data_IF_172086854138
#
_entry.id   IF_172086854138
#
_cell.length_a   1.000
_cell.length_b   1.000
_cell.length_c   1.000
_cell.angle_alpha   90.00
_cell.angle_beta   90.00
_cell.angle_gamma   90.00
#
_symmetry.space_group_name_H-M   'P 1'
#
loop_
_entity.id
_entity.type
_entity.pdbx_description
1 polymer ?
#
# COMPACT_ATOMS: atom_id res chain seq x y z
N UNK A 1 -32.22 -36.33 16.40
CA UNK A 1 -31.01 -35.49 15.81
C UNK A 1 -31.27 -34.20 15.82
N UNK A 2 -30.57 -33.72 17.09
CA UNK A 2 -30.24 -32.59 16.91
C UNK A 2 -29.46 -31.30 15.88
N UNK A 3 -30.55 -30.89 15.27
CA UNK A 3 -29.45 -29.61 14.26
C UNK A 3 -28.49 -28.71 14.98
N UNK A 4 -27.36 -28.76 14.56
CA UNK A 4 -26.47 -28.18 15.10
C UNK A 4 -26.85 -26.58 14.25
N UNK A 5 -27.22 -25.19 15.31
CA UNK A 5 -27.26 -24.58 14.75
C UNK A 5 -26.20 -23.72 13.99
N UNK A 6 -25.15 -23.70 12.81
CA UNK A 6 -24.44 -23.24 12.26
C UNK A 6 -24.54 -21.79 13.07
N UNK A 7 -23.38 -21.01 14.01
CA UNK A 7 -23.89 -19.78 14.04
C UNK A 7 -22.87 -19.35 12.64
N UNK A 8 -24.12 -18.61 11.91
CA UNK A 8 -23.14 -17.47 11.40
C UNK A 8 -22.49 -16.57 12.31
N UNK A 9 -20.97 -16.66 12.36
CA UNK A 9 -20.02 -16.25 12.42
C UNK A 9 -20.52 -14.91 11.88
N UNK A 10 -20.35 -13.46 11.86
CA UNK A 10 -20.61 -12.21 11.23
C UNK A 10 -18.54 -12.07 11.09
N UNK A 11 -18.56 -12.32 9.80
CA UNK A 11 -16.64 -12.15 9.25
C UNK A 11 -16.73 -10.68 9.00
N UNK A 12 -17.57 -9.90 8.96
CA UNK A 12 -17.41 -8.12 8.57
C UNK A 12 -17.19 -7.72 9.75
N UNK A 13 -16.40 -6.85 8.87
CA UNK A 13 -16.02 -5.21 9.99
C UNK A 13 -17.38 -4.56 10.38
N UNK A 14 -18.38 -4.44 8.90
CA UNK A 14 -19.24 -3.21 9.45
C UNK A 14 -19.15 -1.92 8.70
N UNK A 15 -19.75 -1.08 8.93
CA UNK A 15 -20.03 0.33 8.64
C UNK A 15 -18.75 0.87 9.54
N UNK A 16 -17.81 1.42 8.93
CA UNK A 16 -16.67 2.25 8.72
C UNK A 16 -16.57 3.76 8.79
N UNK A 17 -15.57 4.43 9.81
CA UNK A 17 -15.56 5.90 9.13
C UNK A 17 -14.18 6.49 9.32
N UNK A 18 -14.00 6.83 8.21
CA UNK A 18 -13.10 7.75 7.87
C UNK A 18 -12.66 8.57 9.05
N UNK A 19 -11.49 8.74 10.04
CA UNK A 19 -11.00 9.81 10.49
C UNK A 19 -10.39 10.74 9.79
N UNK A 20 -9.48 11.86 10.35
CA UNK A 20 -8.45 12.87 9.90
C UNK A 20 -8.00 13.24 11.43
N UNK A 21 -6.46 13.19 11.25
CA UNK A 21 -5.54 13.73 12.04
C UNK A 21 -4.65 14.36 12.04
N UNK A 22 -4.65 16.21 12.30
CA UNK A 22 -3.76 17.09 11.72
C UNK A 22 -2.80 17.55 12.42
N UNK A 23 -1.26 17.97 12.45
CA UNK A 23 -0.51 18.60 13.19
C UNK A 23 0.24 19.39 12.22
N UNK A 24 0.68 20.53 13.41
CA UNK A 24 1.03 21.43 12.21
C UNK A 24 2.61 21.77 10.98
N UNK A 25 3.31 20.57 11.83
CA UNK A 25 4.75 20.45 11.04
C UNK A 25 5.18 18.95 10.74
N UNK A 26 5.98 18.80 10.19
CA UNK A 26 6.59 17.77 9.69
C UNK A 26 8.16 18.06 8.83
N UNK A 27 9.19 18.06 9.41
CA UNK A 27 10.26 17.94 8.81
C UNK A 27 10.57 17.24 7.94
N UNK A 28 10.60 16.96 6.70
CA UNK A 28 11.11 16.56 5.48
C UNK A 28 12.44 16.33 5.31
N UNK A 29 12.40 14.93 4.40
CA UNK A 29 13.74 14.47 3.98
C UNK A 29 14.94 16.06 3.44
N UNK A 30 14.55 16.31 2.82
CA UNK A 30 14.75 17.69 2.15
C UNK A 30 15.35 18.82 2.69
N UNK A 31 14.69 18.40 4.39
CA UNK A 31 15.31 19.32 4.95
C UNK A 31 13.99 21.17 5.22
N UNK A 32 13.49 20.76 4.43
CA UNK A 32 12.26 21.97 4.70
C UNK A 32 11.20 21.17 5.57
N UNK A 33 10.67 22.42 6.57
CA UNK A 33 9.17 22.39 7.18
C UNK A 33 7.93 22.20 6.37
N UNK A 34 7.21 21.24 6.69
CA UNK A 34 6.33 21.46 5.52
C UNK A 34 4.75 21.34 6.55
N UNK A 35 3.98 21.92 6.24
CA UNK A 35 2.62 21.93 7.19
C UNK A 35 1.57 23.21 6.74
N UNK A 36 0.23 23.20 7.40
CA UNK A 36 -0.07 22.09 8.18
C UNK A 36 -0.14 20.59 7.32
N UNK A 37 -0.22 19.43 7.68
CA UNK A 37 -0.11 18.20 7.61
C UNK A 37 -1.74 17.38 8.40
N UNK A 38 -2.20 17.16 7.06
CA UNK A 38 -3.42 16.20 7.66
C UNK A 38 -3.44 15.08 7.21
N UNK A 39 -3.51 13.71 8.13
CA UNK A 39 -3.47 12.12 7.73
C UNK A 39 -4.95 11.73 7.38
N UNK A 40 -5.84 11.62 6.57
CA UNK A 40 -6.77 10.42 6.80
C UNK A 40 -7.06 8.96 7.07
N UNK A 41 -7.40 8.23 8.20
CA UNK A 41 -7.24 7.19 8.55
C UNK A 41 -8.71 6.80 9.36
N UNK A 42 -8.14 4.96 8.63
CA UNK A 42 -9.60 3.93 9.59
C UNK A 42 -8.78 3.24 10.64
N UNK A 43 -9.30 2.71 11.66
CA UNK A 43 -9.19 2.10 12.00
C UNK A 43 -10.26 0.50 12.65
N UNK A 44 -9.57 -0.38 12.74
CA UNK A 44 -10.67 -1.68 12.77
C UNK A 44 -10.63 -2.47 14.31
N UNK A 45 -11.56 -3.47 14.91
CA UNK A 45 -11.14 -3.96 16.51
C UNK A 45 -11.11 -2.95 17.34
N UNK A 46 -10.41 -3.16 18.01
CA UNK A 46 -10.08 -2.73 19.58
C UNK A 46 -9.18 -2.59 20.12
N UNK A 47 -8.33 -1.17 20.70
CA UNK A 47 -6.85 -0.87 21.37
C UNK A 47 -7.39 -1.59 22.44
N UNK A 48 -6.21 -2.56 22.80
CA UNK A 48 -6.14 -3.12 24.56
C UNK A 48 -5.46 -1.96 25.34
N UNK A 49 -5.53 -2.73 26.61
CA UNK A 49 -5.20 -1.58 27.90
C UNK A 49 -3.90 -1.21 27.59
N UNK A 50 -3.19 -2.54 27.20
CA UNK A 50 -1.80 -2.24 26.95
C UNK A 50 -1.10 -1.86 26.54
N UNK A 51 -2.05 -1.10 25.05
CA UNK A 51 -1.64 -1.02 23.47
C UNK A 51 -0.56 -1.78 22.67
N UNK A 52 -0.31 -3.27 23.21
CA UNK A 52 0.39 -4.06 22.41
C UNK A 52 -0.06 -4.80 21.02
N UNK A 53 -1.41 -4.55 20.92
CA UNK A 53 -1.75 -5.66 19.32
C UNK A 53 -2.30 -4.49 18.81
N UNK A 54 -1.96 -3.44 18.60
CA UNK A 54 -1.81 -2.56 17.46
C UNK A 54 -0.90 -3.31 15.86
N UNK A 55 -1.34 -2.81 14.76
CA UNK A 55 -1.20 -3.16 13.56
C UNK A 55 -1.27 -2.26 12.66
N UNK A 56 -0.36 -1.80 11.78
CA UNK A 56 -0.58 -0.90 11.09
C UNK A 56 -0.15 -1.55 9.31
N UNK A 57 -1.36 -0.95 8.98
CA UNK A 57 -1.59 -1.80 7.32
C UNK A 57 -1.21 -0.20 6.32
N UNK A 58 -0.11 -0.24 5.71
CA UNK A 58 0.41 0.14 4.60
C UNK A 58 0.05 0.08 3.43
N UNK A 59 -0.86 0.99 2.79
CA UNK A 59 -1.17 0.84 1.53
C UNK A 59 -0.59 0.63 0.27
N UNK A 60 -0.60 0.16 -0.95
CA UNK A 60 0.03 0.25 -2.20
C UNK A 60 -0.34 1.42 -3.41
N UNK A 61 0.05 1.98 -4.54
CA UNK A 61 -0.04 2.74 -4.96
C UNK A 61 -1.45 3.69 -5.11
N UNK A 62 -2.10 2.94 -5.15
CA UNK A 62 -3.71 3.20 -5.64
C UNK A 62 -4.49 2.87 -4.45
N UNK A 63 -4.21 2.70 -3.58
CA UNK A 63 -5.18 2.34 -2.54
C UNK A 63 -4.79 3.96 -1.36
N UNK A 64 -5.73 3.72 -0.41
CA UNK A 64 -5.99 4.64 0.59
C UNK A 64 -6.30 4.18 2.28
N UNK A 65 -6.87 4.85 2.95
CA UNK A 65 -7.41 4.17 4.11
C UNK A 65 -8.47 3.25 4.63
N UNK A 66 -9.33 3.17 3.63
CA UNK A 66 -10.27 2.31 3.57
C UNK A 66 -10.08 1.07 3.34
N UNK A 67 -9.28 0.09 4.10
CA UNK A 67 -8.88 -0.93 4.10
C UNK A 67 -9.69 -1.70 4.09
N UNK A 68 -10.91 -2.14 4.89
CA UNK A 68 -11.92 -3.33 5.76
C UNK A 68 -13.58 -2.32 5.50
N UNK A 69 -14.68 -3.26 5.68
CA UNK A 69 -16.14 -2.61 5.77
C UNK A 69 -16.52 -1.72 4.72
N UNK A 70 -17.38 -1.10 5.26
CA UNK A 70 -17.99 -0.29 4.38
C UNK A 70 -18.10 1.07 4.61
N UNK A 71 -18.24 2.09 3.80
CA UNK A 71 -18.88 3.22 3.56
C UNK A 71 -20.38 3.55 4.22
N UNK A 72 -20.77 4.01 4.46
CA UNK A 72 -22.66 4.31 4.97
C UNK A 72 -22.87 4.66 3.39
N UNK A 73 -23.22 4.10 2.50
CA UNK A 73 -24.28 4.47 1.84
C UNK A 73 -23.35 3.65 0.75
N UNK A 74 -22.24 3.32 1.01
CA UNK A 74 -21.08 2.52 -0.30
C UNK A 74 -21.58 1.44 -0.45
N UNK A 75 -21.81 0.46 -1.17
CA UNK A 75 -21.26 -0.75 -1.43
C UNK A 75 -20.83 -1.58 -1.52
N UNK A 76 -19.14 -0.78 -2.02
CA UNK A 76 -17.91 -1.09 -2.11
C UNK A 76 -17.08 -1.07 -1.13
N UNK A 77 -16.51 -2.64 -0.44
CA UNK A 77 -15.88 -2.56 0.65
C UNK A 77 -14.39 -2.19 0.32
N UNK A 78 -13.61 -2.17 1.87
CA UNK A 78 -12.09 -1.68 1.83
C UNK A 78 -11.44 -2.81 0.70
N UNK A 79 -10.24 -2.28 0.45
CA UNK A 79 -9.32 -3.07 -0.74
C UNK A 79 -9.28 -3.91 -0.08
N UNK A 80 -8.88 -4.55 0.95
CA UNK A 80 -8.17 -5.63 1.85
C UNK A 80 -9.33 -6.12 2.85
N UNK A 81 -10.87 -6.02 2.42
CA UNK A 81 -11.45 -6.37 3.90
C UNK A 81 -11.48 -7.85 3.85
N UNK A 82 -11.24 -9.06 2.68
CA UNK A 82 -10.99 -9.98 2.47
C UNK A 82 -10.21 -11.10 3.88
N UNK A 83 -8.87 -9.61 4.55
CA UNK A 83 -8.23 -10.04 4.92
C UNK A 83 -8.15 -9.69 6.72
N UNK A 84 -8.96 -8.57 6.82
CA UNK A 84 -9.44 -7.70 7.79
C UNK A 84 -10.92 -7.80 8.38
N UNK A 85 -10.78 -8.32 9.61
CA UNK A 85 -12.35 -8.76 10.14
C UNK A 85 -11.99 -9.72 11.20
N UNK A 86 -13.54 -10.20 12.02
CA UNK A 86 -13.64 -11.00 13.11
C UNK A 86 -12.97 -12.56 12.48
N UNK A 87 -12.24 -13.03 12.97
CA UNK A 87 -11.44 -14.37 12.25
C UNK A 87 -10.67 -14.47 11.34
N UNK A 88 -10.33 -13.16 10.59
CA UNK A 88 -9.59 -13.41 9.37
C UNK A 88 -8.30 -13.05 9.50
N UNK A 89 -7.19 -13.14 9.08
CA UNK A 89 -5.97 -12.93 8.91
C UNK A 89 -5.18 -11.54 10.36
N UNK A 90 -6.39 -10.62 10.16
CA UNK A 90 -6.34 -9.61 10.76
C UNK A 90 -6.99 -9.49 12.00
N UNK A 91 -7.42 -9.58 12.79
CA UNK A 91 -8.30 -10.49 13.48
C UNK A 91 -9.28 -9.48 14.15
N UNK A 92 -10.05 -8.84 14.08
CA UNK A 92 -10.33 -7.52 14.68
C UNK A 92 -10.87 -7.72 15.86
N UNK A 93 -11.19 -9.18 16.40
CA UNK A 93 -11.75 -9.70 17.98
C UNK A 93 -10.43 -9.08 18.68
N UNK A 94 -9.31 -9.47 17.88
CA UNK A 94 -7.83 -9.43 18.68
C UNK A 94 -6.78 -8.75 18.69
N UNK A 95 -6.81 -7.90 17.15
CA UNK A 95 -5.80 -6.85 16.83
C UNK A 95 -6.85 -5.64 16.81
N UNK A 96 -6.08 -4.18 17.06
CA UNK A 96 -6.59 -2.77 16.45
C UNK A 96 -5.63 -2.69 15.51
N UNK A 97 -6.57 -2.71 14.59
CA UNK A 97 -5.85 -2.24 13.01
C UNK A 97 -5.71 -1.12 12.48
N UNK A 98 -4.84 -0.46 12.05
CA UNK A 98 -4.98 0.86 11.55
C UNK A 98 -4.60 1.35 9.88
N UNK A 99 -4.98 1.49 9.31
CA UNK A 99 -4.84 1.81 7.78
C UNK A 99 -4.66 3.81 7.76
N UNK A 100 -3.53 4.47 6.93
CA UNK A 100 -3.55 5.92 7.06
C UNK A 100 -3.05 5.93 5.72
N UNK A 101 -4.30 6.69 5.00
CA UNK A 101 -3.97 7.30 3.46
C UNK A 101 -2.47 8.08 3.80
N UNK A 102 -1.94 7.91 2.91
CA UNK A 102 0.17 8.80 2.95
C UNK A 102 -0.49 10.02 2.29
N UNK A 103 0.71 10.48 3.01
CA UNK A 103 1.12 12.29 3.04
C UNK A 103 1.13 12.23 1.23
N UNK A 104 0.98 12.81 0.56
CA UNK A 104 0.99 13.33 -1.22
C UNK A 104 -0.37 12.31 -2.18
N UNK A 105 -0.97 11.57 -0.85
CA UNK A 105 -2.65 11.01 -1.80
C UNK A 105 -3.39 11.60 -1.78
N UNK A 106 -4.77 11.46 -2.63
CA UNK A 106 -5.43 11.83 -3.07
C UNK A 106 -7.04 11.70 -2.23
N UNK A 107 -6.91 11.15 -1.33
CA UNK A 107 -8.22 10.69 -0.70
C UNK A 107 -7.85 11.00 0.83
N UNK A 108 -8.29 12.62 1.40
CA UNK A 108 -8.51 13.09 2.58
C UNK A 108 -6.77 13.28 3.44
N UNK A 109 -5.86 12.79 3.04
CA UNK A 109 -4.67 13.62 2.93
C UNK A 109 -3.85 14.48 2.38
N UNK A 110 -2.95 15.38 2.81
CA UNK A 110 -2.56 16.45 2.80
C UNK A 110 -1.85 16.08 1.47
N UNK A 111 -1.90 16.70 0.13
CA UNK A 111 -1.55 16.14 -1.07
C UNK A 111 -1.34 17.61 -2.12
N UNK A 112 -1.07 17.00 -3.63
CA UNK A 112 -1.13 17.88 -4.42
C UNK A 112 -2.36 18.82 -4.77
N UNK A 113 -3.50 18.27 -4.35
CA UNK A 113 -4.95 18.48 -4.69
C UNK A 113 -5.45 19.10 -3.64
N UNK A 114 -4.58 18.97 -2.24
CA UNK A 114 -5.12 20.19 -1.32
C UNK A 114 -4.72 21.50 -0.80
N UNK A 115 -6.01 22.11 -0.30
CA UNK A 115 -5.75 23.87 -0.45
C UNK A 115 -4.24 24.42 0.53
N UNK A 116 -3.35 25.14 -0.20
CA UNK A 116 -2.45 25.67 0.35
C UNK A 116 -2.76 27.02 1.24
N UNK A 117 -2.42 26.77 2.25
CA UNK A 117 -3.11 27.61 3.61
C UNK A 117 -2.86 29.08 3.08
N UNK A 118 -1.55 29.41 2.38
CA UNK A 118 -0.86 30.71 2.15
C UNK A 118 -1.15 31.39 1.04
N UNK A 119 -2.16 30.64 -0.16
CA UNK A 119 -2.74 30.67 -1.66
C UNK A 119 -4.12 31.02 -1.72
N UNK A 120 -4.81 29.96 -0.94
CA UNK A 120 -6.36 29.58 -1.41
C UNK A 120 -6.37 28.73 -2.43
N UNK A 121 -5.71 28.11 -2.64
CA UNK A 121 -5.32 27.50 -4.24
C UNK A 121 -5.15 25.85 -4.08
N UNK A 122 -5.08 24.66 -4.73
CA UNK A 122 -4.30 23.91 -4.54
C UNK A 122 -3.55 24.08 -4.79
N UNK A 123 -2.19 23.20 -3.91
CA UNK A 123 -0.37 23.23 -3.93
C UNK A 123 -0.10 23.32 -5.14
N UNK A 124 -0.96 22.02 -6.46
CA UNK A 124 -0.59 21.59 -7.81
C UNK A 124 1.09 21.04 -7.30
N UNK A 125 1.98 21.81 -7.89
CA UNK A 125 2.97 21.73 -7.98
C UNK A 125 4.06 22.46 -7.34
N UNK A 126 3.75 23.27 -6.41
CA UNK A 126 4.08 23.69 -5.03
C UNK A 126 4.13 22.87 -4.05
N UNK A 127 3.65 21.77 -4.26
CA UNK A 127 3.52 20.62 -3.07
C UNK A 127 5.32 20.19 -2.90
N UNK A 128 5.45 20.05 -1.76
CA UNK A 128 7.07 19.53 -1.76
C UNK A 128 6.95 18.31 -2.02
N UNK A 129 8.22 17.74 -2.85
CA UNK A 129 8.57 16.66 -2.98
C UNK A 129 9.00 15.84 -1.71
N UNK A 130 8.33 14.39 -1.81
CA UNK A 130 8.27 13.75 -0.73
C UNK A 130 9.33 12.36 -1.02
N UNK A 131 9.15 11.56 0.14
CA UNK A 131 9.84 10.42 0.31
C UNK A 131 9.27 9.62 0.81
N UNK A 132 9.44 8.15 0.63
CA UNK A 132 8.60 6.57 1.21
C UNK A 132 9.00 7.41 3.15
N UNK A 133 10.28 7.75 3.14
CA UNK A 133 10.25 7.90 4.81
C UNK A 133 9.69 9.65 4.68
N UNK A 134 9.28 10.40 4.30
CA UNK A 134 8.61 11.39 4.48
C UNK A 134 7.23 10.86 4.72
N UNK A 135 6.70 9.91 3.93
CA UNK A 135 5.43 9.21 4.31
C UNK A 135 5.08 8.63 5.58
N UNK A 136 6.21 8.18 5.96
CA UNK A 136 6.35 7.07 7.24
C UNK A 136 6.25 8.05 8.44
N UNK A 137 7.12 9.10 7.92
CA UNK A 137 7.32 10.15 9.54
C UNK A 137 5.69 10.44 9.82
N UNK A 138 5.11 10.81 8.77
CA UNK A 138 4.15 11.06 9.11
C UNK A 138 3.06 10.38 9.66
N UNK A 139 3.14 9.02 9.18
CA UNK A 139 2.50 8.08 9.72
C UNK A 139 2.97 7.65 11.64
N UNK A 140 4.23 8.07 11.86
CA UNK A 140 4.90 7.86 13.14
C UNK A 140 4.29 8.87 13.88
N UNK A 141 3.98 10.20 13.33
CA UNK A 141 2.98 11.11 14.09
C UNK A 141 1.82 10.54 14.67
N UNK A 142 0.92 10.26 13.27
CA UNK A 142 -0.29 9.59 14.41
C UNK A 142 -0.24 8.33 14.65
N UNK A 143 0.68 7.15 14.62
CA UNK A 143 1.03 6.42 15.60
C UNK A 143 1.10 7.10 16.68
N UNK A 144 1.95 7.96 17.30
CA UNK A 144 2.07 8.91 18.10
C UNK A 144 0.98 9.46 18.74
N UNK A 145 0.18 9.81 18.32
CA UNK A 145 -1.13 10.96 18.13
C UNK A 145 -2.25 9.91 19.20
N UNK A 146 -1.90 8.38 18.47
CA UNK A 146 -2.73 7.30 19.27
C UNK A 146 -2.02 7.00 20.29
N UNK A 147 -0.95 7.40 20.94
CA UNK A 147 -0.53 7.10 21.91
C UNK A 147 0.23 5.61 21.96
N UNK A 148 0.23 4.76 20.92
CA UNK A 148 1.08 3.32 20.82
C UNK A 148 2.51 3.70 20.26
N UNK A 149 3.57 3.21 21.62
CA UNK A 149 4.82 3.36 21.67
C UNK A 149 5.38 2.38 20.51
N UNK A 150 4.63 1.09 20.72
CA UNK A 150 5.21 0.42 19.80
C UNK A 150 4.00 -0.69 19.27
N UNK A 151 4.40 -0.71 17.76
CA UNK A 151 3.30 -1.64 16.84
C UNK A 151 3.51 -3.20 17.00
N UNK A 152 2.34 -4.13 17.36
CA UNK A 152 2.95 -5.47 16.92
C UNK A 152 3.34 -5.60 15.57
N UNK A 153 2.66 -5.12 14.95
CA UNK A 153 2.99 -5.40 12.74
C UNK A 153 2.86 -4.32 12.46
N UNK A 154 3.59 -4.05 11.35
CA UNK A 154 3.59 -2.86 10.50
C UNK A 154 3.56 -3.92 8.80
N UNK A 155 2.62 -3.81 8.16
CA UNK A 155 1.75 -5.05 6.78
C UNK A 155 2.12 -3.99 5.82
N UNK A 156 2.33 -4.81 4.79
CA UNK A 156 2.22 -3.88 3.41
C UNK A 156 2.40 -4.44 2.12
N UNK A 157 2.19 -4.44 1.19
CA UNK A 157 2.36 -5.06 -0.56
C UNK A 157 2.73 -3.87 -0.71
N UNK A 158 3.76 -4.43 -2.06
CA UNK A 158 3.98 -2.96 -3.34
C UNK A 158 4.69 -2.09 -2.74
N UNK A 159 4.29 -0.64 -2.64
CA UNK A 159 4.78 0.55 -2.18
C UNK A 159 4.45 0.65 -0.95
N UNK A 160 3.57 -0.24 0.00
CA UNK A 160 3.27 -0.64 1.01
C UNK A 160 4.18 -1.20 1.49
N UNK A 161 5.27 -2.02 1.25
CA UNK A 161 6.07 -3.22 1.08
C UNK A 161 7.34 -1.84 2.06
N UNK A 162 7.79 -1.17 0.72
CA UNK A 162 8.85 0.21 0.90
C UNK A 162 8.70 0.99 2.29
N UNK A 163 7.18 1.10 2.46
CA UNK A 163 6.89 1.70 3.70
C UNK A 163 6.87 0.66 5.04
N UNK A 164 6.75 -0.51 5.07
CA UNK A 164 6.90 -1.41 6.23
C UNK A 164 8.88 -1.36 6.17
N UNK A 165 9.90 -1.71 4.96
CA UNK A 165 11.22 -1.32 5.06
C UNK A 165 11.75 -0.18 5.48
N UNK A 166 10.94 1.15 5.09
CA UNK A 166 11.28 2.39 5.77
C UNK A 166 10.92 2.49 7.46
N UNK A 167 9.93 1.78 7.87
CA UNK A 167 9.80 1.65 9.28
C UNK A 167 10.70 0.92 10.24
N UNK A 168 11.13 -0.16 9.29
CA UNK A 168 12.11 -1.30 10.01
C UNK A 168 13.62 -1.00 9.84
N UNK A 169 13.90 0.40 8.98
CA UNK A 169 14.79 1.13 9.65
C UNK A 169 15.11 2.55 10.32
N UNK A 170 13.92 3.01 10.36
CA UNK A 170 13.93 4.03 10.59
C UNK A 170 13.06 4.31 12.41
N UNK A 171 12.26 3.30 12.45
CA UNK A 171 12.24 2.83 13.64
C UNK A 171 11.94 1.87 14.54
N UNK A 172 13.39 1.19 14.63
CA UNK A 172 12.90 -0.55 14.65
C UNK A 172 12.80 -0.76 16.33
N UNK A 173 13.07 0.07 17.04
CA UNK A 173 12.29 0.26 18.62
C UNK A 173 10.86 -0.03 18.32
N UNK A 174 10.19 0.44 17.88
CA UNK A 174 8.78 1.10 17.92
C UNK A 174 8.12 -0.11 16.94
N UNK A 175 8.67 -1.32 16.66
CA UNK A 175 7.82 -1.99 15.78
C UNK A 175 8.75 -3.69 16.88
N UNK A 176 7.46 -4.71 16.83
CA UNK A 176 7.85 -6.34 17.32
C UNK A 176 7.78 -6.78 16.08
N UNK A 177 6.88 -6.42 14.70
CA UNK A 177 7.82 -7.18 13.73
C UNK A 177 6.69 -6.00 12.17
N UNK A 178 7.55 -7.00 11.00
CA UNK A 178 7.41 -6.71 9.88
C UNK A 178 7.06 -7.66 8.78
N UNK A 179 5.84 -6.94 7.96
CA UNK A 179 5.37 -7.93 7.06
C UNK A 179 5.68 -7.19 5.49
N UNK A 180 6.83 -7.11 5.18
CA UNK A 180 7.04 -6.74 3.67
C UNK A 180 6.56 -7.76 2.51
N UNK A 181 5.49 -7.50 1.47
CA UNK A 181 5.18 -7.99 0.83
C UNK A 181 5.11 -7.64 -0.69
N UNK A 182 5.66 -8.69 -1.51
CA UNK A 182 5.64 -8.00 -3.03
C UNK A 182 6.20 -6.99 -3.31
N UNK A 183 7.18 -6.65 -2.41
CA UNK A 183 8.31 -5.80 -2.62
C UNK A 183 10.01 -5.12 -2.33
N UNK A 184 10.53 -4.45 -2.69
CA UNK A 184 12.08 -4.33 -2.81
C UNK A 184 12.86 -3.40 -2.25
N UNK A 185 13.82 -3.14 -1.84
CA UNK A 185 14.33 -2.47 -1.42
C UNK A 185 14.74 -1.02 -1.87
N UNK A 186 14.56 -1.08 -2.88
CA UNK A 186 15.04 -0.11 -3.98
C UNK A 186 14.40 -0.69 -5.62
N UNK A 187 13.43 0.43 -6.13
CA UNK A 187 13.15 0.56 -8.00
C UNK A 187 14.55 0.23 -8.54
N UNK A 188 14.29 -1.24 -9.45
CA UNK A 188 14.53 -1.68 -10.66
C UNK A 188 14.94 -0.82 -11.98
N UNK A 189 15.75 -0.70 -12.56
CA UNK A 189 15.51 0.06 -14.04
C UNK A 189 14.02 -0.16 -14.59
N UNK A 190 13.87 -1.51 -14.73
CA UNK A 190 12.38 -1.86 -15.04
C UNK A 190 11.26 -0.97 -14.30
N UNK A 191 11.31 -1.16 -13.53
CA UNK A 191 10.06 -0.36 -12.75
C UNK A 191 10.00 1.09 -12.60
N UNK A 192 11.37 1.52 -12.20
CA UNK A 192 11.36 3.27 -12.85
C UNK A 192 11.11 3.61 -14.53
N UNK A 193 11.23 2.45 -15.56
CA UNK A 193 10.85 2.47 -16.37
C UNK A 193 9.37 2.57 -17.01
N UNK A 194 8.33 1.69 -16.07
CA UNK A 194 7.42 2.34 -15.73
C UNK A 194 6.18 3.20 -15.49
N UNK A 195 6.97 3.58 -14.35
CA UNK A 195 6.47 4.54 -13.61
C UNK A 195 6.83 5.55 -14.40
N UNK A 196 7.90 6.19 -15.13
CA UNK A 196 8.39 7.26 -16.53
C UNK A 196 7.85 7.22 -17.19
N UNK A 197 6.99 6.12 -18.10
CA UNK A 197 6.03 6.12 -19.37
C UNK A 197 4.58 6.53 -18.80
N UNK A 198 4.40 6.37 -17.49
CA UNK A 198 3.01 6.87 -16.69
C UNK A 198 2.91 8.16 -16.41
N UNK A 199 4.14 8.67 -16.00
CA UNK A 199 4.75 10.05 -16.14
C UNK A 199 3.97 10.68 -17.21
N UNK A 200 4.98 10.42 -18.03
CA UNK A 200 5.66 11.18 -19.55
C UNK A 200 3.40 10.91 -20.13
N UNK A 201 3.10 9.74 -19.95
CA UNK A 201 2.03 10.18 -20.51
C UNK A 201 0.75 10.79 -19.58
N UNK A 202 1.03 11.78 -18.43
CA UNK A 202 -0.17 12.30 -17.57
C UNK A 202 0.46 13.66 -18.08
N UNK A 203 1.58 13.99 -18.28
CA UNK A 203 2.23 15.16 -18.67
C UNK A 203 2.50 15.70 -20.12
N UNK A 204 2.31 15.17 -21.01
CA UNK A 204 1.69 15.14 -22.43
C UNK A 204 0.51 15.45 -22.91
N UNK A 205 -0.89 14.50 -21.57
CA UNK A 205 -2.05 15.37 -21.77
C UNK A 205 -2.32 16.85 -22.08
N UNK A 206 -2.64 17.49 -22.51
CA UNK A 206 -2.89 19.20 -22.67
C UNK A 206 -3.72 19.57 -21.72
N UNK A 207 -4.47 18.81 -20.66
CA UNK A 207 -5.23 19.23 -19.73
C UNK A 207 -4.17 19.09 -18.46
N UNK A 208 -3.38 18.49 -18.45
CA UNK A 208 -2.51 18.60 -17.28
C UNK A 208 -1.45 20.08 -17.09
N UNK A 209 -1.84 21.02 -18.24
CA UNK A 209 -1.26 22.78 -17.78
C UNK A 209 -0.01 23.02 -16.71
N UNK A 210 1.07 22.07 -16.75
CA UNK A 210 2.08 22.09 -15.96
C UNK A 210 1.36 21.96 -14.68
N UNK A 211 1.00 21.19 -13.78
CA UNK A 211 0.16 20.60 -12.88
C UNK A 211 -0.64 21.67 -12.50
N UNK A 212 -1.37 22.32 -13.36
CA UNK A 212 -2.50 23.81 -12.76
C UNK A 212 -3.50 23.40 -13.61
N UNK A 213 -4.02 22.25 -13.04
CA UNK A 213 -5.81 21.63 -13.60
C UNK A 213 -6.75 21.84 -13.17
N UNK A 214 -6.95 22.08 -11.20
CA UNK A 214 -7.99 22.25 -10.93
C UNK A 214 -8.89 22.92 -10.68
N UNK A 215 -9.14 24.01 -11.46
CA UNK A 215 -10.33 24.97 -12.18
C UNK A 215 -10.62 24.68 -13.41
N UNK A 216 -9.65 23.78 -13.80
CA UNK A 216 -10.60 22.86 -15.21
C UNK A 216 -10.87 21.30 -15.21
N UNK A 217 -10.70 21.06 -16.72
CA UNK A 217 -10.88 19.10 -17.15
C UNK A 217 -9.30 19.27 -16.33
N UNK A 218 -9.31 17.49 -15.84
CA UNK A 218 -8.16 17.03 -15.54
C UNK A 218 -7.58 16.88 -16.94
N UNK A 219 -6.65 15.73 -16.50
CA UNK A 219 -5.58 15.27 -17.54
C UNK A 219 -5.72 13.91 -17.44
N UNK A 220 -7.37 13.79 -17.90
CA UNK A 220 -7.80 12.31 -17.77
C UNK A 220 -7.62 11.05 -19.20
N UNK A 221 -7.09 11.79 -19.84
CA UNK A 221 -6.44 10.74 -20.57
C UNK A 221 -5.22 10.27 -20.61
N UNK A 222 -4.21 10.57 -20.03
CA UNK A 222 -2.70 10.68 -19.70
C UNK A 222 -3.04 9.88 -18.29
N UNK A 223 -3.38 10.25 -17.27
CA UNK A 223 -3.95 9.39 -16.43
C UNK A 223 -4.31 7.84 -16.63
N UNK A 224 -5.64 7.68 -17.48
CA UNK A 224 -5.91 6.42 -17.85
C UNK A 224 -4.97 5.86 -18.84
N UNK A 225 -4.38 6.10 -19.47
CA UNK A 225 -2.84 5.65 -20.01
C UNK A 225 -1.93 4.73 -18.75
N UNK A 226 -1.08 5.74 -18.05
CA UNK A 226 -0.81 5.42 -16.74
C UNK A 226 -1.36 4.35 -16.01
N UNK A 227 -2.69 4.65 -15.60
CA UNK A 227 -3.46 3.21 -15.03
C UNK A 227 -3.01 2.12 -16.12
N UNK A 228 -3.59 1.75 -17.48
CA UNK A 228 -3.03 0.46 -18.37
C UNK A 228 -1.73 0.11 -17.91
N UNK A 229 -0.90 1.08 -17.99
CA UNK A 229 0.56 0.66 -17.88
C UNK A 229 0.35 -0.66 -16.45
N UNK A 230 0.12 0.36 -15.57
CA UNK A 230 -0.11 -0.40 -13.95
C UNK A 230 -0.81 -1.61 -14.40
N UNK A 231 -1.61 -1.56 -15.12
CA UNK A 231 -2.79 -3.04 -15.22
C UNK A 231 -1.80 -4.42 -16.06
N UNK A 232 -1.26 -3.94 -16.84
CA UNK A 232 -0.33 -5.07 -17.42
C UNK A 232 0.96 -5.37 -16.76
N UNK A 233 1.28 -4.12 -15.97
CA UNK A 233 2.63 -5.03 -15.00
C UNK A 233 2.09 -5.50 -13.85
N UNK A 234 0.76 -5.57 -13.49
CA UNK A 234 0.28 -6.17 -12.27
C UNK A 234 -0.91 -7.05 -12.14
N UNK A 235 -0.81 -8.16 -13.65
CA UNK A 235 -1.57 -9.46 -13.91
C UNK A 235 -0.01 -10.06 -14.69
N UNK A 236 -0.26 -11.64 -14.51
CA UNK A 236 0.75 -12.60 -14.78
C UNK A 236 0.66 -12.63 -16.59
N UNK A 237 1.19 -12.88 -17.43
CA UNK A 237 1.11 -13.87 -18.61
C UNK A 237 -0.20 -14.19 -18.54
N UNK A 238 0.10 -15.46 -17.92
CA UNK A 238 -0.75 -16.66 -17.38
C UNK A 238 -1.86 -16.25 -17.12
N UNK A 239 -2.21 -15.30 -16.09
CA UNK A 239 -3.80 -14.56 -15.34
C UNK A 239 -4.21 -13.73 -16.65
N UNK A 240 -3.35 -12.89 -17.52
CA UNK A 240 -4.03 -12.80 -19.17
C UNK A 240 -4.54 -13.55 -19.77
N UNK A 241 -3.86 -14.38 -20.61
CA UNK A 241 -4.35 -15.41 -21.23
C UNK A 241 -5.21 -16.58 -20.39
N UNK A 242 -5.44 -16.56 -19.19
CA UNK A 242 -6.85 -17.44 -18.91
C UNK A 242 -7.66 -16.38 -18.83
N UNK A 243 -8.07 -15.17 -18.39
CA UNK A 243 -8.72 -13.91 -17.99
C UNK A 243 -9.68 -13.83 -19.46
N UNK A 244 -8.69 -13.30 -20.81
CA UNK A 244 -8.94 -12.88 -21.62
C UNK A 244 -8.75 -13.29 -23.37
N UNK A 245 -7.59 -14.44 -22.86
CA UNK A 245 -7.05 -14.98 -24.53
C UNK A 245 -6.76 -14.51 -25.42
N UNK A 246 -7.30 -14.50 -27.06
CA UNK A 246 -7.74 -13.58 -27.74
C UNK A 246 -9.01 -13.75 -28.24
N UNK A 247 -9.98 -13.71 -27.25
CA UNK A 247 -11.45 -13.59 -27.18
C UNK A 247 -11.95 -11.70 -28.44
N UNK A 248 -12.27 -11.94 -29.53
CA UNK A 248 -12.92 -10.44 -29.57
C UNK A 248 -14.11 -10.03 -29.15
N UNK A 249 -14.30 -8.75 -28.95
CA UNK A 249 -15.70 -8.31 -28.51
C UNK A 249 -16.73 -8.33 -29.60
N UNK A 250 -18.09 -9.08 -29.51
CA UNK A 250 -18.78 -8.72 -29.94
C UNK A 250 -19.46 -7.24 -30.58
N UNK A 251 -19.52 -7.50 -32.38
CA UNK A 251 -19.58 -6.14 -33.12
C UNK A 251 -18.54 -5.19 -32.75
N UNK A 252 -16.99 -4.91 -33.28
CA UNK A 252 -16.47 -4.08 -33.86
C UNK A 252 -16.70 -4.04 -34.93
N UNK A 253 -16.67 -2.57 -35.22
CA UNK A 253 -16.86 -2.44 -36.65
C UNK A 253 -15.41 -2.86 -37.00
N UNK A 254 -15.09 -3.50 -38.44
CA UNK A 254 -13.82 -3.81 -38.85
C UNK A 254 -13.25 -2.13 -39.54
N UNK A 255 -12.18 -2.41 -39.18
CA UNK A 255 -11.18 -1.42 -39.69
C UNK A 255 -10.95 -0.26 -39.10
N UNK A 256 -11.90 0.12 -37.76
CA UNK A 256 -11.42 1.50 -36.99
C UNK A 256 -10.89 0.94 -35.76
N UNK A 257 -10.13 2.32 -35.12
CA UNK A 257 -9.59 2.25 -34.04
C UNK A 257 -10.53 2.15 -32.79
N UNK A 258 -11.25 0.97 -32.96
CA UNK A 258 -12.14 0.82 -31.54
C UNK A 258 -11.15 -0.45 -30.71
N UNK A 259 -12.15 -1.04 -29.68
CA UNK A 259 -11.55 -1.81 -29.04
C UNK A 259 -11.84 -3.16 -29.62
N UNK A 260 -11.38 -4.03 -30.16
CA UNK A 260 -11.40 -5.19 -31.20
C UNK A 260 -11.54 -6.67 -30.07
N UNK A 261 -10.39 -6.62 -29.46
CA UNK A 261 -10.40 -7.63 -27.81
C UNK A 261 -10.97 -7.52 -26.94
N UNK A 262 -10.83 -8.37 -26.13
CA UNK A 262 -11.30 -8.44 -24.62
C UNK A 262 -10.35 -7.61 -23.32
N UNK A 263 -9.15 -7.89 -23.75
CA UNK A 263 -8.51 -7.16 -23.18
C UNK A 263 -8.08 -5.77 -23.19
N UNK A 264 -8.38 -5.30 -24.18
CA UNK A 264 -8.51 -3.93 -24.66
C UNK A 264 -9.39 -3.23 -24.48
N UNK A 265 -10.70 -3.29 -23.88
CA UNK A 265 -11.77 -2.92 -23.42
C UNK A 265 -11.73 -3.46 -21.42
N UNK A 266 -10.95 -3.64 -21.20
CA UNK A 266 -10.70 -4.03 -20.03
C UNK A 266 -9.79 -3.02 -19.66
N UNK A 267 -8.66 -2.82 -20.80
CA UNK A 267 -7.53 -2.03 -19.88
C UNK A 267 -8.56 -0.14 -20.11
N UNK A 268 -8.88 0.10 -21.25
CA UNK A 268 -9.90 1.04 -20.91
C UNK A 268 -10.78 1.59 -19.98
N UNK A 269 -11.53 0.41 -19.68
CA UNK A 269 -12.29 0.42 -18.27
C UNK A 269 -11.74 0.28 -17.01
N UNK A 270 -10.39 -0.08 -17.08
CA UNK A 270 -9.99 0.11 -15.94
C UNK A 270 -9.11 1.50 -15.62
N UNK A 271 -8.92 2.51 -17.10
CA UNK A 271 -8.19 3.63 -17.15
C UNK A 271 -9.23 4.60 -16.50
N UNK A 272 -10.68 4.70 -17.18
CA UNK A 272 -11.61 5.65 -17.16
C UNK A 272 -12.22 5.16 -15.73
N UNK A 273 -12.23 4.03 -14.76
CA UNK A 273 -12.64 4.36 -13.29
C UNK A 273 -11.91 4.83 -12.75
N UNK A 274 -10.73 4.70 -12.77
CA UNK A 274 -9.12 5.38 -12.15
C UNK A 274 -9.15 6.69 -11.93
N UNK A 275 -9.11 7.54 -13.21
CA UNK A 275 -9.49 8.52 -13.45
C UNK A 275 -10.77 9.63 -12.30
N UNK A 276 -11.80 8.64 -12.25
CA UNK A 276 -12.98 9.46 -11.72
C UNK A 276 -12.62 9.49 -9.61
N UNK A 277 -11.45 8.19 -9.65
CA UNK A 277 -11.69 8.20 -7.79
C UNK A 277 -9.55 8.86 -7.63
N UNK A 278 -8.78 8.84 -8.58
CA UNK A 278 -7.39 9.19 -8.39
C UNK A 278 -6.55 10.67 -8.95
N UNK A 279 -6.14 11.52 -8.38
CA UNK A 279 -5.56 12.69 -9.07
C UNK A 279 -4.01 12.77 -9.54
N UNK A 280 -3.97 13.44 -10.55
CA UNK A 280 -3.05 13.01 -11.58
C UNK A 280 -1.65 13.86 -11.22
N UNK A 281 -1.38 14.82 -10.30
CA UNK A 281 -0.34 15.54 -9.81
C UNK A 281 -0.15 13.96 -8.59
N UNK A 282 -0.88 13.58 -7.61
CA UNK A 282 -0.47 12.85 -6.25
C UNK A 282 0.04 11.16 -7.20
N UNK A 283 -0.46 10.98 -8.50
CA UNK A 283 0.17 9.84 -9.21
C UNK A 283 1.73 10.33 -9.71
N UNK A 284 2.26 11.83 -9.52
CA UNK A 284 3.68 11.73 -9.98
C UNK A 284 4.02 12.08 -8.89
N UNK A 285 3.74 12.75 -7.99
CA UNK A 285 4.60 12.63 -6.65
C UNK A 285 4.71 11.31 -6.27
N UNK A 286 3.98 10.82 -5.76
CA UNK A 286 3.79 9.17 -5.58
C UNK A 286 5.01 8.53 -6.24
N UNK A 287 4.39 8.19 -7.17
CA UNK A 287 5.96 7.39 -8.32
C UNK A 287 7.03 8.33 -8.28
N UNK A 288 7.24 9.16 -8.12
CA UNK A 288 8.78 9.83 -7.92
C UNK A 288 9.04 9.47 -6.65
N UNK A 289 8.55 9.23 -5.48
CA UNK A 289 8.66 8.99 -4.24
C UNK A 289 9.33 7.41 -4.09
N UNK A 290 8.67 6.24 -4.62
CA UNK A 290 8.51 4.75 -4.53
C UNK A 290 9.88 4.92 -5.52
N UNK A 291 10.25 5.76 -7.22
CA UNK A 291 11.46 5.85 -7.57
C UNK A 291 12.72 5.92 -6.62
N UNK A 292 12.66 7.09 -5.91
CA UNK A 292 13.79 7.73 -5.17
C UNK A 292 14.00 6.59 -3.83
N UNK A 293 13.23 5.80 -2.97
CA UNK A 293 13.04 4.54 -2.32
C UNK A 293 14.57 4.13 -2.20
N UNK A 294 15.41 3.89 -1.43
CA UNK A 294 16.38 3.14 -1.69
C UNK A 294 17.03 2.80 0.00
N UNK A 295 16.64 1.81 0.55
CA UNK A 295 16.22 1.82 1.75
C UNK A 295 17.74 1.10 2.13
N UNK A 296 18.89 1.06 1.40
CA UNK A 296 20.38 1.18 1.69
C UNK A 296 20.90 2.17 1.18
N UNK A 297 20.39 3.16 0.95
CA UNK A 297 21.30 4.39 0.00
C UNK A 297 22.84 5.10 1.00
N UNK A 298 22.57 4.71 2.35
CA UNK A 298 23.90 5.62 3.20
C UNK A 298 24.59 4.43 3.65
N UNK A 299 24.22 3.66 3.83
CA UNK A 299 24.90 1.92 3.77
C UNK A 299 24.08 0.78 3.42
N UNK A 300 25.09 -0.31 3.12
CA UNK A 300 24.44 -1.59 2.61
C UNK A 300 23.05 -2.31 4.25
N UNK A 301 22.27 -2.27 3.68
CA UNK A 301 20.51 -2.67 4.40
C UNK A 301 20.79 -3.75 5.35
N UNK A 302 22.12 -5.14 5.46
CA UNK A 302 22.32 -5.44 6.42
C UNK A 302 23.20 -5.24 7.51
N UNK A 303 23.91 -3.51 7.52
CA UNK A 303 24.83 -3.15 8.41
C UNK A 303 23.96 -2.40 9.36
N UNK A 304 22.29 -1.61 8.43
CA UNK A 304 21.98 -0.91 9.02
C UNK A 304 20.64 -1.43 9.94
N UNK A 305 20.20 -2.98 9.53
CA UNK A 305 19.59 -3.78 10.60
C UNK A 305 20.81 -4.56 11.65
N UNK A 306 21.49 -4.21 11.98
CA UNK A 306 22.98 -4.80 12.83
C UNK A 306 21.91 -4.30 14.15
N UNK A 307 21.86 -5.71 14.76
CA UNK A 307 21.16 -5.37 16.22
C UNK A 307 19.98 -5.50 16.22
N UNK A 308 19.24 -5.68 15.05
CA UNK A 308 17.96 -5.17 15.24
C UNK A 308 16.87 -6.31 15.62
N UNK A 309 16.33 -6.02 16.55
CA UNK A 309 15.13 -7.20 17.41
C UNK A 309 13.76 -7.48 16.21
N UNK A 310 13.74 -6.61 15.58
CA UNK A 310 12.40 -6.86 14.66
C UNK A 310 12.04 -8.71 14.26
N UNK A 311 10.82 -9.08 14.25
CA UNK A 311 10.96 -10.36 13.31
C UNK A 311 10.58 -9.70 12.13
N UNK A 312 10.74 -10.55 11.00
CA UNK A 312 10.55 -10.36 10.04
C UNK A 312 9.82 -11.32 8.99
N UNK A 313 8.78 -11.58 8.26
CA UNK A 313 7.72 -12.44 7.35
C UNK A 313 7.96 -11.52 5.80
N UNK A 314 8.65 -12.22 5.34
CA UNK A 314 8.76 -11.70 3.56
C UNK A 314 8.01 -12.29 2.79
N UNK A 315 7.01 -12.11 2.36
CA UNK A 315 6.48 -12.56 1.11
C UNK A 315 6.51 -12.33 -0.04
N UNK A 316 6.64 -13.14 -0.98
CA UNK A 316 6.89 -12.97 -2.81
C UNK A 316 5.95 -13.96 -3.29
N UNK A 317 5.38 -13.00 -4.71
CA UNK A 317 4.73 -14.01 -5.45
C UNK A 317 5.68 -14.92 -6.76
N UNK A 318 5.33 -15.97 -7.42
CA UNK A 318 6.67 -16.86 -8.29
C UNK A 318 5.96 -15.73 -9.62
N UNK A 319 5.11 -15.43 -10.04
CA UNK A 319 4.02 -15.33 -11.07
C UNK A 319 4.56 -13.68 -11.12
N UNK A 320 5.23 -12.95 -10.27
CA UNK A 320 4.91 -11.33 -10.06
C UNK A 320 6.54 -10.99 -11.17
N UNK A 321 6.13 -10.31 -11.57
CA UNK A 321 7.38 -9.98 -12.62
C UNK A 321 7.04 -8.58 -12.22
N UNK A 322 6.35 -7.99 -11.92
CA UNK A 322 6.87 -6.33 -11.42
C UNK A 322 7.53 -6.34 -10.80
N UNK A 323 7.47 -7.13 -9.29
CA UNK A 323 8.32 -7.31 -8.33
C UNK A 323 9.17 -8.68 -7.79
N UNK A 324 9.93 -9.52 -8.91
CA UNK A 324 10.00 -10.31 -9.02
C UNK A 324 10.69 -11.30 -7.48
N UNK A 325 10.67 -12.51 -7.45
CA UNK A 325 10.57 -12.93 -6.03
C UNK A 325 12.25 -12.78 -6.06
N UNK A 326 13.45 -12.44 -6.42
CA UNK A 326 14.65 -12.22 -6.26
C UNK A 326 14.86 -10.68 -5.54
N UNK A 327 13.94 -10.33 -5.65
CA UNK A 327 14.32 -8.52 -4.64
C UNK A 327 13.85 -9.11 -3.35
N UNK A 328 12.53 -9.82 -3.47
CA UNK A 328 12.19 -9.65 -1.73
C UNK A 328 13.30 -11.14 -0.82
N UNK A 329 13.78 -11.79 -1.85
CA UNK A 329 15.14 -12.26 -1.73
C UNK A 329 16.44 -12.01 -0.82
N UNK A 330 16.65 -10.46 -2.24
CA UNK A 330 17.25 -9.51 -1.09
C UNK A 330 17.38 -8.91 0.01
N UNK A 331 15.91 -8.85 0.11
CA UNK A 331 15.87 -8.00 1.88
C UNK A 331 15.94 -9.53 2.38
N UNK A 332 16.10 -10.18 2.38
CA UNK A 332 15.81 -12.07 3.44
C UNK A 332 17.34 -11.70 3.33
N UNK A 333 18.09 -11.78 2.43
CA UNK A 333 19.64 -12.05 2.24
C UNK A 333 20.40 -10.69 3.72
N UNK A 334 19.52 -9.85 3.81
CA UNK A 334 20.13 -8.81 4.36
C UNK A 334 19.79 -8.63 5.80
N UNK A 335 18.56 -9.26 6.33
CA UNK A 335 18.24 -9.16 6.71
C UNK A 335 18.65 -10.69 8.12
N UNK A 336 19.14 -11.70 7.26
CA UNK A 336 19.73 -13.10 7.83
C UNK A 336 21.44 -12.81 8.32
N UNK A 337 22.11 -11.62 6.83
CA UNK A 337 23.20 -11.62 7.46
C UNK A 337 23.70 -10.12 8.49
N UNK A 338 22.41 -9.72 9.19
CA UNK A 338 21.98 -8.95 10.11
C UNK A 338 22.20 -9.21 11.36
N UNK A 339 21.48 -10.92 10.97
CA UNK A 339 21.23 -11.77 12.92
C UNK A 339 20.16 -11.54 12.80
N UNK A 340 18.75 -10.81 11.90
CA UNK A 340 17.19 -10.40 12.10
C UNK A 340 16.65 -12.02 12.07
N UNK A 341 15.92 -11.96 13.12
CA UNK A 341 14.88 -13.85 12.85
C UNK A 341 13.99 -13.02 11.52
N UNK A 342 14.17 -13.72 10.76
CA UNK A 342 12.94 -14.02 9.18
C UNK A 342 12.61 -15.11 8.70
N UNK A 343 11.63 -15.26 8.03
CA UNK A 343 10.52 -16.16 7.74
C UNK A 343 10.85 -15.38 6.26
N UNK A 344 10.49 -16.39 5.33
CA UNK A 344 10.48 -16.23 4.06
C UNK A 344 9.45 -17.12 3.32
N UNK A 345 8.60 -16.90 2.32
CA UNK A 345 7.35 -17.65 2.14
C UNK A 345 7.43 -17.04 0.30
N UNK A 346 7.29 -17.60 -0.56
CA UNK A 346 7.33 -17.75 -1.99
C UNK A 346 6.04 -18.59 -2.43
N UNK A 347 4.73 -17.64 -2.76
CA UNK A 347 3.55 -18.48 -2.73
C UNK A 347 3.72 -18.53 -4.49
N UNK A 348 3.11 -20.02 -4.57
CA UNK A 348 2.83 -20.15 -6.09
C UNK A 348 1.47 -19.58 -6.73
N UNK A 349 1.21 -18.32 -6.78
CA UNK A 349 -0.06 -18.06 -6.89
C UNK A 349 0.34 -17.67 -8.60
N UNK A 350 -0.58 -17.19 -9.67
CA UNK A 350 -0.65 -17.22 -11.04
C UNK A 350 -0.78 -15.87 -11.24
N UNK A 351 -1.68 -14.68 -10.28
CA UNK A 351 -2.41 -13.12 -10.33
C UNK A 351 -1.11 -12.41 -10.81
N UNK A 352 0.09 -12.90 -10.87
CA UNK A 352 0.94 -11.48 -11.49
C UNK A 352 1.83 -10.44 -9.61
N UNK A 353 1.47 -9.09 -9.93
CA UNK A 353 1.68 -8.54 -8.87
C UNK A 353 0.35 -8.46 -7.69
N UNK A 354 -0.53 -8.64 -8.53
CA UNK A 354 -2.56 -8.45 -7.47
C UNK A 354 -2.28 -9.56 -6.83
N UNK A 355 -1.21 -10.47 -6.73
CA UNK A 355 -1.72 -11.53 -5.90
C UNK A 355 -1.87 -11.61 -4.34
N UNK A 356 -0.95 -10.45 -4.17
CA UNK A 356 -0.81 -9.67 -1.99
C UNK A 356 -2.62 -9.19 -1.83
N UNK A 357 -3.27 -9.16 -3.17
CA UNK A 357 -4.55 -8.66 -2.96
C UNK A 357 -5.65 -9.80 -3.23
N UNK A 358 -5.01 -10.43 -3.72
CA UNK A 358 -6.00 -11.70 -4.49
C UNK A 358 -5.86 -13.53 -3.88
N UNK A 359 -4.71 -13.84 -3.50
CA UNK A 359 -4.17 -15.06 -2.78
C UNK A 359 -5.08 -15.16 -1.87
N UNK A 360 -6.02 -14.97 -0.97
CA UNK A 360 -6.38 -14.44 0.47
C UNK A 360 -5.96 -16.09 1.36
N UNK A 361 -6.13 -17.10 0.67
CA UNK A 361 -6.37 -18.38 1.38
C UNK A 361 -4.75 -18.80 1.98
N UNK A 362 -4.02 -18.69 1.20
CA UNK A 362 -2.57 -18.68 1.71
C UNK A 362 -1.96 -18.04 2.53
N UNK A 363 -1.86 -17.17 2.10
CA UNK A 363 -1.63 -15.29 2.34
C UNK A 363 -1.92 -15.45 3.87
N UNK A 364 -3.25 -15.43 4.14
CA UNK A 364 -3.58 -14.99 5.35
C UNK A 364 -3.32 -16.13 6.46
N UNK A 365 -3.37 -17.19 5.98
CA UNK A 365 -2.76 -18.63 6.67
C UNK A 365 -1.15 -18.08 6.62
N UNK A 366 -0.05 -17.59 6.57
CA UNK A 366 0.79 -17.14 6.99
C UNK A 366 0.87 -15.81 7.72
N UNK A 367 0.14 -15.01 7.34
CA UNK A 367 -0.22 -13.80 8.05
C UNK A 367 -0.57 -14.48 9.89
N UNK A 368 -1.72 -15.04 9.69
CA UNK A 368 -1.61 -15.38 10.78
C UNK A 368 -1.06 -16.56 11.74
N UNK A 369 -0.30 -17.22 11.37
CA UNK A 369 0.36 -17.47 12.08
C UNK A 369 1.33 -17.15 12.76
N UNK A 370 2.28 -16.27 11.97
CA UNK A 370 3.23 -15.62 12.31
C UNK A 370 2.51 -14.09 13.45
N UNK A 371 1.52 -13.84 13.28
CA UNK A 371 1.20 -12.49 14.11
C UNK A 371 0.98 -13.37 15.40
N UNK A 372 0.54 -14.13 15.40
CA UNK A 372 -0.15 -14.88 16.13
C UNK A 372 1.34 -15.58 17.68
N UNK A 373 2.61 -16.27 16.53
CA UNK A 373 3.57 -16.42 16.96
C UNK A 373 4.17 -15.30 17.75
N UNK A 374 3.97 -14.14 17.46
CA UNK A 374 4.71 -13.12 17.82
C UNK A 374 3.89 -12.22 18.77
N UNK A 375 2.62 -12.14 18.87
CA UNK A 375 1.42 -11.84 20.17
C UNK A 375 1.82 -12.67 21.30
N UNK A 376 1.81 -13.64 20.95
CA UNK A 376 2.20 -15.00 21.96
C UNK A 376 3.48 -14.71 22.79
N UNK A 377 4.45 -14.22 21.91
CA UNK A 377 5.73 -14.09 22.75
C UNK A 377 5.88 -12.85 23.66
N UNK A 378 5.11 -11.57 23.19
CA UNK A 378 4.83 -10.59 23.85
C UNK A 378 4.02 -11.19 25.62
N UNK A 379 2.80 -11.41 25.15
CA UNK A 379 2.10 -12.03 25.99
C UNK A 379 2.62 -12.82 27.61
N UNK A 380 3.90 -13.43 26.78
CA UNK A 380 4.13 -15.01 28.00
C UNK A 380 5.65 -14.45 28.00
N UNK A 381 6.17 -13.46 27.56
CA UNK A 381 7.34 -12.82 28.47
C UNK A 381 7.77 -11.30 29.01
N UNK A 382 6.79 -10.39 28.51
CA UNK A 382 6.45 -9.34 28.99
C UNK A 382 7.47 -8.54 28.49
N UNK A 383 8.95 -9.15 28.24
CA UNK A 383 9.64 -8.12 27.58
C UNK A 383 10.12 -9.53 26.27
N UNK A 384 10.63 -8.47 24.99
CA UNK A 384 11.05 -9.48 23.67
C UNK A 384 12.16 -10.17 24.73
N UNK A 385 12.29 -11.24 23.74
CA UNK A 385 13.66 -12.48 24.81
C UNK A 385 15.08 -11.98 24.80
N UNK A 386 15.43 -12.01 25.84
CA UNK A 386 17.08 -12.12 25.63
C UNK A 386 17.96 -12.58 24.64
#
# INVERSE_FOLDING_TARGET
MIKEKKIIQNDKVGIVQTQVFTFDTLKLESGEKFGPVSLAYETYGSLNKERSNAILITHALSGDAHAAGQHEGLDNPGWWDEFIGPGKAFDTDKYFIICSNILGGCKGSTGPSSINPKTAKPYALDFPLITIDDIVNAQKRLIDHLGIEKLLAVVGGSMGGQQVLSWLVNYPDNLFSAVPIATTIKHSPQQIAFNEVGRQAIMADSHWKSGDYYSGASPSKGLAVARMIGHITYMSDKSMAEKFGRTKKEAGEPFKFTADFEVEGYLRYRGDNFVKRFDANSYLYITKAMDNFDASVDRPLQEILQGCKVKVLVISFKSDWLYPAYQSKEIVKACKLAGVETTYCEIDSTYGHDAFLLEVEEESHLIKHFLKKVFYAYEVTGEYGA
#
